data_IF_795267405320
#
_entry.id   IF_795267405320
#
_cell.length_a   1.000
_cell.length_b   1.000
_cell.length_c   1.000
_cell.angle_alpha   90.00
_cell.angle_beta   90.00
_cell.angle_gamma   90.00
#
_symmetry.space_group_name_H-M   'P 1'
#
loop_
_entity.id
_entity.type
_entity.pdbx_description
1 polymer ?
#
# COMPACT_ATOMS: atom_id res chain seq x y z
N UNK A 1 -11.08 -8.63 12.20
CA UNK A 1 -9.57 -8.40 12.09
C UNK A 1 -10.12 -7.16 10.94
N UNK A 2 -8.72 -6.39 11.64
CA UNK A 2 -8.43 -5.72 10.03
C UNK A 2 -7.88 -6.06 8.92
N UNK A 3 -8.34 -5.62 7.44
CA UNK A 3 -7.79 -6.24 6.26
C UNK A 3 -6.96 -4.95 5.35
N UNK A 4 -5.72 -6.02 5.46
CA UNK A 4 -5.00 -5.22 4.75
C UNK A 4 -4.89 -5.58 3.12
N UNK A 5 -4.48 -4.89 2.39
CA UNK A 5 -4.51 -5.04 0.62
C UNK A 5 -2.87 -4.52 0.61
N UNK A 6 -2.08 -4.77 0.50
CA UNK A 6 -0.33 -4.45 0.17
C UNK A 6 -0.02 -5.08 -1.23
N UNK A 7 0.13 -4.16 -1.94
CA UNK A 7 1.00 -4.17 -3.50
C UNK A 7 2.60 -3.82 -3.31
N UNK A 8 3.03 -5.27 -3.16
CA UNK A 8 4.41 -5.33 -3.48
C UNK A 8 4.98 -6.54 -4.46
N UNK A 9 6.23 -6.17 -5.29
CA UNK A 9 6.34 -7.07 -6.01
C UNK A 9 7.59 -7.88 -5.76
N UNK A 10 8.50 -7.65 -4.89
CA UNK A 10 9.41 -7.94 -4.35
C UNK A 10 8.64 -8.80 -3.51
N UNK A 11 9.61 -10.09 -3.65
CA UNK A 11 9.56 -11.91 -2.92
C UNK A 11 9.54 -11.63 -1.05
N UNK A 12 10.89 -11.08 -1.52
CA UNK A 12 11.51 -10.97 0.41
C UNK A 12 10.86 -9.57 1.22
N UNK A 13 10.08 -9.15 0.64
CA UNK A 13 9.39 -8.07 1.05
C UNK A 13 7.75 -8.56 1.37
N UNK A 14 7.27 -9.39 0.36
CA UNK A 14 5.89 -10.26 0.47
C UNK A 14 6.04 -10.88 1.72
N UNK A 15 7.09 -11.66 1.78
CA UNK A 15 7.29 -12.57 3.07
C UNK A 15 7.83 -11.90 4.36
N UNK A 16 8.03 -11.34 4.19
CA UNK A 16 8.00 -10.00 5.64
C UNK A 16 6.82 -9.79 5.75
N UNK A 17 6.23 -9.07 5.15
CA UNK A 17 4.73 -8.65 5.48
C UNK A 17 3.64 -9.36 5.66
N UNK A 18 3.99 -10.46 4.92
CA UNK A 18 2.88 -11.37 5.72
C UNK A 18 3.11 -12.16 7.09
N UNK A 19 4.22 -11.84 7.27
CA UNK A 19 4.84 -13.00 8.71
C UNK A 19 4.47 -11.85 9.61
N UNK A 20 4.73 -10.07 9.56
CA UNK A 20 4.42 -9.23 10.18
C UNK A 20 3.14 -8.98 10.59
N UNK A 21 2.17 -8.62 9.54
CA UNK A 21 0.93 -8.56 10.05
C UNK A 21 0.31 -9.62 10.36
N UNK A 22 0.61 -11.20 9.85
CA UNK A 22 -0.23 -12.29 10.83
C UNK A 22 0.26 -12.03 12.31
N UNK A 23 1.43 -11.96 12.48
CA UNK A 23 1.62 -11.78 14.12
C UNK A 23 1.00 -10.87 15.20
N UNK A 24 0.75 -9.29 14.08
CA UNK A 24 -0.11 -8.56 15.04
C UNK A 24 -1.65 -8.21 14.24
N UNK A 25 -1.99 -9.63 14.18
CA UNK A 25 -3.69 -9.74 14.31
C UNK A 25 -4.35 -8.94 12.69
N UNK A 26 -3.77 -9.12 11.67
CA UNK A 26 -4.07 -8.64 10.61
C UNK A 26 -4.64 -9.74 9.71
N UNK A 27 -5.19 -9.35 8.59
CA UNK A 27 -5.59 -10.28 7.71
C UNK A 27 -4.91 -9.41 6.49
N UNK A 28 -4.25 -9.96 5.57
CA UNK A 28 -3.68 -9.39 4.53
C UNK A 28 -3.67 -10.12 3.26
N UNK A 29 -3.90 -9.09 2.36
CA UNK A 29 -3.99 -9.54 1.15
C UNK A 29 -2.94 -9.20 0.06
N UNK A 30 -1.57 -9.53 -0.37
CA UNK A 30 -0.72 -9.23 -1.09
C UNK A 30 -0.45 -9.53 -2.17
N UNK A 31 -0.58 -8.89 -3.13
CA UNK A 31 -0.59 -9.16 -4.89
C UNK A 31 0.30 -8.27 -5.57
N UNK A 32 0.60 -7.90 -6.74
CA UNK A 32 1.63 -7.42 -7.54
C UNK A 32 1.16 -7.22 -9.19
N UNK A 33 -0.02 -7.83 -9.10
CA UNK A 33 -0.87 -7.96 -10.39
C UNK A 33 -2.35 -6.89 -10.21
N UNK A 34 -1.71 -6.05 -11.13
CA UNK A 34 -3.05 -4.48 -11.44
C UNK A 34 -4.61 -4.95 -11.75
N UNK A 35 -4.29 -5.95 -12.22
CA UNK A 35 -6.05 -6.62 -12.56
C UNK A 35 -6.39 -7.37 -11.32
N UNK A 36 -5.87 -8.19 -10.58
CA UNK A 36 -6.40 -8.45 -9.10
C UNK A 36 -6.40 -7.16 -7.99
N UNK A 37 -5.95 -6.11 -8.17
CA UNK A 37 -5.67 -5.63 -7.28
C UNK A 37 -6.92 -4.69 -7.52
N UNK A 38 -7.54 -4.54 -8.64
CA UNK A 38 -8.76 -3.54 -8.89
C UNK A 38 -10.12 -4.87 -8.57
N UNK A 39 -9.85 -6.25 -8.94
CA UNK A 39 -11.21 -7.17 -8.30
C UNK A 39 -11.01 -7.11 -7.23
N UNK A 40 -10.17 -7.17 -6.15
CA UNK A 40 -9.78 -7.53 -4.74
C UNK A 40 -10.58 -6.07 -4.54
N UNK A 41 -10.67 -4.86 -4.56
CA UNK A 41 -10.99 -3.62 -4.44
C UNK A 41 -12.55 -3.47 -4.52
N UNK A 42 -13.30 -4.00 -5.60
CA UNK A 42 -14.19 -4.44 -5.63
C UNK A 42 -15.13 -5.03 -5.07
N UNK A 43 -14.63 -6.30 -4.62
CA UNK A 43 -15.68 -7.74 -4.17
C UNK A 43 -14.80 -7.94 -2.62
N UNK A 44 -14.23 -6.68 -1.90
CA UNK A 44 -13.82 -6.62 -0.32
C UNK A 44 -13.54 -5.55 0.27
N UNK A 45 -13.80 -5.12 1.44
CA UNK A 45 -13.77 -4.12 1.98
C UNK A 45 -12.38 -4.23 2.40
N UNK A 46 -11.37 -2.87 2.64
CA UNK A 46 -10.14 -3.39 3.20
C UNK A 46 -10.03 -1.97 3.89
N UNK A 47 -9.54 -1.81 5.07
CA UNK A 47 -9.28 -1.16 6.30
C UNK A 47 -7.75 -0.14 5.77
N UNK A 48 -6.99 -0.43 5.17
CA UNK A 48 -5.58 0.30 4.58
C UNK A 48 -5.05 -0.69 3.52
N UNK A 49 -4.36 0.30 2.49
CA UNK A 49 -3.79 -0.35 1.65
C UNK A 49 -1.79 0.32 1.84
N UNK A 50 -0.97 -0.42 1.45
CA UNK A 50 -0.12 -0.56 1.77
C UNK A 50 0.22 -0.77 0.05
N UNK A 51 0.66 0.58 -0.54
CA UNK A 51 1.69 0.37 -1.75
C UNK A 51 3.01 1.32 -1.96
N UNK A 52 3.75 0.09 -2.47
CA UNK A 52 5.19 0.54 -3.01
C UNK A 52 5.02 1.27 -4.30
N UNK A 53 5.78 2.30 -4.69
CA UNK A 53 6.00 3.32 -5.23
C UNK A 53 7.11 2.58 -6.73
N UNK A 54 8.01 2.08 -6.13
CA UNK A 54 8.64 1.65 -7.17
C UNK A 54 8.70 0.28 -7.80
N UNK A 55 6.95 -0.14 -7.91
CA UNK A 55 6.87 -1.20 -9.25
C UNK A 55 7.39 -1.35 -10.39
N UNK A 56 8.21 -2.48 -10.89
CA UNK A 56 8.79 -2.34 -12.10
C UNK A 56 8.10 -3.63 -12.59
N UNK A 57 7.42 -4.54 -11.75
CA UNK A 57 6.65 -5.98 -12.61
C UNK A 57 5.25 -6.15 -12.29
N UNK A 58 4.51 -4.36 -12.12
CA UNK A 58 2.83 -4.33 -12.41
C UNK A 58 1.91 -4.08 -13.23
N UNK A 59 1.54 -5.05 -13.51
CA UNK A 59 0.28 -4.83 -14.99
C UNK A 59 -0.97 -4.39 -15.16
N UNK A 60 -1.48 -3.44 -15.62
CA UNK A 60 -3.24 -3.78 -15.35
C UNK A 60 -3.70 -3.26 -17.11
N UNK A 61 -4.69 -4.20 -17.39
CA UNK A 61 -5.03 -4.33 -18.89
C UNK A 61 -4.22 -4.50 -19.46
N UNK A 62 -3.07 -5.46 -19.75
CA UNK A 62 -1.91 -5.91 -20.18
C UNK A 62 -0.77 -5.10 -20.46
N UNK A 63 -1.10 -3.52 -19.60
CA UNK A 63 0.23 -2.63 -19.55
C UNK A 63 0.75 -2.69 -18.47
N UNK A 64 2.22 -2.30 -18.32
CA UNK A 64 3.13 -1.94 -17.33
C UNK A 64 2.31 -0.45 -16.28
N UNK A 65 2.54 -0.48 -15.35
CA UNK A 65 2.12 0.46 -14.42
C UNK A 65 2.81 0.59 -13.62
N UNK A 66 3.82 1.91 -12.82
CA UNK A 66 4.18 1.88 -11.77
C UNK A 66 3.43 2.20 -10.51
N UNK A 67 3.90 2.13 -9.07
CA UNK A 67 3.35 3.02 -8.24
C UNK A 67 2.15 4.35 -8.05
N UNK A 68 3.00 5.19 -8.85
CA UNK A 68 2.10 6.63 -8.74
C UNK A 68 0.94 6.28 -9.66
N UNK A 69 0.79 5.70 -11.00
CA UNK A 69 -0.03 5.29 -11.77
C UNK A 69 -0.94 4.88 -11.30
N UNK A 70 -0.65 3.48 -10.04
CA UNK A 70 -1.67 3.04 -9.66
C UNK A 70 -2.26 3.57 -8.69
N UNK A 71 -1.62 4.30 -8.00
CA UNK A 71 -2.45 5.29 -6.85
C UNK A 71 -2.88 6.14 -7.31
N UNK A 72 -3.28 6.78 -8.60
CA UNK A 72 -3.63 7.67 -8.96
C UNK A 72 -4.78 7.14 -9.99
N UNK A 73 -4.82 6.01 -10.17
CA UNK A 73 -6.36 5.09 -10.40
C UNK A 73 -6.96 5.08 -9.37
N UNK A 74 -6.44 4.57 -7.78
CA UNK A 74 -6.97 4.15 -7.01
C UNK A 74 -8.00 5.52 -6.22
N UNK A 75 -7.27 6.44 -6.52
CA UNK A 75 -7.60 7.94 -5.67
C UNK A 75 -8.65 8.48 -6.79
N UNK A 76 -8.99 7.80 -7.57
CA UNK A 76 -10.20 8.34 -8.87
C UNK A 76 -11.08 7.89 -7.95
N UNK A 77 -11.17 6.57 -7.79
CA UNK A 77 -12.66 5.54 -7.45
C UNK A 77 -13.30 6.52 -5.88
N UNK A 78 -13.73 6.79 -5.95
CA UNK A 78 -14.83 7.37 -5.05
C UNK A 78 -14.93 6.51 -3.72
N UNK A 79 -15.47 5.19 -3.96
CA UNK A 79 -15.80 4.96 -3.04
C UNK A 79 -14.68 3.84 -2.49
N UNK A 80 -13.56 4.49 -2.54
CA UNK A 80 -11.79 4.29 -2.24
C UNK A 80 -11.81 5.49 -1.69
N UNK A 81 -12.35 6.07 -1.50
CA UNK A 81 -11.55 7.88 -1.06
C UNK A 81 -11.16 7.83 0.40
N UNK A 82 -11.71 7.11 1.23
CA UNK A 82 -11.47 7.42 2.30
C UNK A 82 -10.19 6.13 3.25
N UNK A 83 -10.03 5.14 2.31
CA UNK A 83 -9.07 4.18 2.99
C UNK A 83 -7.97 5.09 2.56
N UNK A 84 -7.27 4.88 4.19
CA UNK A 84 -5.80 5.19 4.09
C UNK A 84 -5.23 4.62 2.95
N UNK A 85 -4.19 4.91 2.75
CA UNK A 85 -3.06 4.46 1.72
C UNK A 85 -1.55 4.66 2.86
N UNK A 86 -0.57 4.07 2.80
CA UNK A 86 0.97 3.64 3.10
C UNK A 86 1.85 3.97 2.26
N UNK A 87 2.09 4.74 1.60
CA UNK A 87 3.01 4.79 0.93
C UNK A 87 4.82 4.32 1.12
N UNK A 88 5.35 3.58 0.34
CA UNK A 88 6.84 2.82 0.55
C UNK A 88 7.45 3.41 -0.32
N UNK A 89 8.47 3.63 0.04
CA UNK A 89 9.33 4.47 -0.96
C UNK A 89 10.49 4.03 -0.84
N UNK A 90 11.52 4.25 -2.16
CA UNK A 90 13.01 4.29 -1.80
C UNK A 90 13.67 5.23 -1.48
N UNK A 91 14.75 4.86 -1.12
CA UNK A 91 16.03 6.02 -0.48
C UNK A 91 15.89 7.45 -1.69
N UNK A 92 16.36 6.27 -3.36
CA UNK A 92 15.97 7.77 -3.53
C UNK A 92 14.59 8.79 -4.36
N UNK A 93 13.80 8.54 -3.52
CA UNK A 93 12.49 9.46 -3.63
C UNK A 93 12.59 10.10 -3.27
N UNK A 94 12.30 11.33 -3.76
CA UNK A 94 12.40 12.95 -3.39
C UNK A 94 11.10 12.94 -1.91
N UNK A 95 11.61 13.24 -0.99
CA UNK A 95 10.25 13.72 0.12
C UNK A 95 9.38 14.31 -0.01
N UNK A 96 9.90 15.62 -1.04
CA UNK A 96 9.03 16.91 -1.56
C UNK A 96 8.41 16.17 -2.43
N UNK A 97 7.96 15.26 -3.46
CA UNK A 97 7.30 14.38 -3.81
C UNK A 97 6.56 13.55 -3.41
N UNK A 98 6.55 12.96 -2.06
CA UNK A 98 5.28 12.17 -1.42
C UNK A 98 4.70 12.98 -1.19
N UNK A 99 5.22 14.31 -0.27
CA UNK A 99 4.12 15.07 0.49
C UNK A 99 2.80 15.73 -0.84
N UNK A 100 3.07 15.80 -2.03
CA UNK A 100 2.13 16.33 -2.21
C UNK A 100 0.81 14.82 -2.38
N UNK A 101 1.33 13.89 -2.99
CA UNK A 101 0.60 12.58 -2.99
C UNK A 101 -0.35 12.22 -2.23
N UNK A 102 0.25 12.45 -0.47
CA UNK A 102 -0.60 12.06 0.59
C UNK A 102 -1.33 13.50 1.33
N UNK A 103 -0.74 14.33 0.88
CA UNK A 103 -1.47 15.67 1.42
C UNK A 103 -3.03 15.94 1.86
N UNK A 104 -3.46 14.92 0.32
CA UNK A 104 -4.96 15.45 0.15
C UNK A 104 -5.74 13.61 1.04
N UNK A 105 -5.02 12.89 1.28
CA UNK A 105 -5.48 12.18 1.66
C UNK A 105 -5.44 11.30 2.80
N UNK A 106 -5.75 10.34 3.34
CA UNK A 106 -5.42 10.03 4.94
C UNK A 106 -4.50 8.98 5.16
N UNK A 107 -3.35 9.12 4.41
CA UNK A 107 -2.21 8.58 4.15
C UNK A 107 -0.82 8.95 4.86
N UNK A 108 0.27 8.01 4.99
CA UNK A 108 1.39 8.92 5.26
C UNK A 108 2.00 7.99 4.44
N UNK A 109 3.70 8.13 4.37
CA UNK A 109 4.47 7.15 3.32
C UNK A 109 6.03 7.02 4.57
N UNK A 110 6.67 5.79 4.12
CA UNK A 110 7.72 5.39 4.86
C UNK A 110 8.82 4.88 3.84
N UNK A 111 10.41 5.23 4.03
CA UNK A 111 10.88 4.89 3.28
C UNK A 111 11.71 3.39 3.42
N UNK A 112 12.06 3.27 2.53
CA UNK A 112 12.76 1.57 2.77
C UNK A 112 14.35 1.33 2.96
N UNK A 113 14.85 0.62 3.74
CA UNK A 113 14.43 -0.26 4.64
C UNK A 113 13.65 -0.31 5.76
N UNK A 114 12.27 -0.88 6.00
CA UNK A 114 11.57 -0.84 7.06
C UNK A 114 12.37 -1.53 8.57
N UNK A 115 13.15 -0.67 9.09
CA UNK A 115 14.12 -0.56 10.52
C UNK A 115 13.15 -1.06 11.72
N UNK A 116 12.51 -0.59 12.07
CA UNK A 116 11.56 -0.30 13.20
C UNK A 116 9.81 -1.29 13.09
N UNK A 117 9.89 -2.20 13.45
CA UNK A 117 8.79 -2.78 12.59
C UNK A 117 7.79 -2.62 13.84
N UNK A 118 7.49 -2.43 14.90
CA UNK A 118 6.57 -2.06 15.51
C UNK A 118 6.07 -0.24 15.81
N UNK A 119 7.18 0.25 15.33
CA UNK A 119 6.58 2.22 14.96
C UNK A 119 6.30 1.84 13.49
N UNK A 120 6.50 0.94 12.51
CA UNK A 120 5.56 0.63 11.10
C UNK A 120 4.03 0.67 11.57
N UNK A 121 3.80 -0.95 12.27
CA UNK A 121 2.60 -1.50 12.92
C UNK A 121 1.70 -0.49 13.35
N UNK A 122 2.55 0.68 14.37
CA UNK A 122 1.81 1.68 15.49
C UNK A 122 1.06 2.78 14.70
N UNK A 123 1.49 2.76 13.08
CA UNK A 123 1.64 3.91 12.57
C UNK A 123 0.16 3.34 11.79
N UNK A 124 0.43 2.14 11.29
CA UNK A 124 -1.24 1.77 10.43
C UNK A 124 -2.15 1.55 11.30
N UNK A 125 -2.19 1.33 12.35
CA UNK A 125 -3.11 0.95 13.42
C UNK A 125 -3.69 2.24 13.81
N UNK A 126 -2.90 3.69 13.82
CA UNK A 126 -3.38 4.93 13.94
C UNK A 126 -3.81 5.54 12.63
N UNK A 127 -3.82 4.79 11.73
CA UNK A 127 -4.40 5.23 10.64
C UNK A 127 -5.69 4.59 10.26
N UNK A 128 -5.50 3.29 10.73
CA UNK A 128 -7.06 2.59 10.99
C UNK A 128 -8.14 3.11 12.07
N UNK A 129 -7.31 3.75 13.17
CA UNK A 129 -8.52 3.84 14.31
C UNK A 129 -9.26 5.39 13.90
N UNK A 130 -8.49 6.18 12.96
CA UNK A 130 -9.42 7.91 12.50
C UNK A 130 -10.84 7.13 11.70
#
# INVERSE_FOLDING_TARGET
>A
MKRLLIVEDDSIMRKFYSVIFLRNGFESYITDDGDDIMEYLKTHYVDLIILDINLTNTYLNGKQINGLALLSIIKQIRSLERIPIVLVTGHSFPQDKAVPLINNSTGTWVTKPIVNYSEFVNKINKLIAK
#
